data_IF_414503963624
#
_entry.id   IF_414503963624
#
_cell.length_a   1.000
_cell.length_b   1.000
_cell.length_c   1.000
_cell.angle_alpha   90.00
_cell.angle_beta   90.00
_cell.angle_gamma   90.00
#
_symmetry.space_group_name_H-M   'P 1'
#
loop_
_entity.id
_entity.type
_entity.pdbx_description
1 polymer ?
#
# COMPACT_ATOMS: atom_id res chain seq x y z
N UNK A 1 -56.38 21.50 33.71
CA UNK A 1 -55.97 20.57 31.81
C UNK A 1 -54.84 20.82 31.63
N UNK A 2 -54.03 19.99 31.61
CA UNK A 2 -52.51 20.07 31.55
C UNK A 2 -51.93 19.46 29.54
N UNK A 3 -51.57 20.77 29.17
CA UNK A 3 -50.58 20.52 27.84
C UNK A 3 -49.48 20.22 28.23
N UNK A 4 -49.64 18.89 27.58
CA UNK A 4 -48.16 18.02 27.27
C UNK A 4 -48.01 18.12 25.77
N UNK A 5 -47.01 19.47 25.34
CA UNK A 5 -46.55 19.34 24.43
C UNK A 5 -45.05 18.33 24.06
N UNK A 6 -45.30 17.15 23.33
CA UNK A 6 -44.50 15.92 23.06
C UNK A 6 -43.14 16.68 22.19
N UNK A 7 -42.42 17.05 23.60
CA UNK A 7 -40.70 17.11 23.10
C UNK A 7 -40.23 16.16 22.32
N UNK A 8 -40.64 15.53 21.08
CA UNK A 8 -40.31 14.17 20.47
C UNK A 8 -39.74 14.73 18.99
N UNK A 9 -38.72 15.10 18.62
CA UNK A 9 -38.67 15.61 17.49
C UNK A 9 -36.72 16.46 17.03
N UNK A 10 -36.11 16.83 17.96
CA UNK A 10 -34.66 17.71 18.06
C UNK A 10 -33.87 16.83 19.01
N UNK A 11 -33.87 15.57 18.81
CA UNK A 11 -32.58 15.11 19.08
C UNK A 11 -32.15 14.03 18.39
N UNK A 12 -32.07 14.29 17.10
CA UNK A 12 -31.03 13.38 16.43
C UNK A 12 -30.55 14.11 15.20
N UNK A 13 -30.48 15.40 15.36
CA UNK A 13 -29.60 16.56 14.82
C UNK A 13 -28.20 16.50 15.50
N UNK A 14 -28.06 16.60 16.69
CA UNK A 14 -26.55 16.77 17.65
C UNK A 14 -25.92 15.35 17.69
N UNK A 15 -26.26 14.08 17.49
CA UNK A 15 -25.55 12.89 17.71
C UNK A 15 -25.13 12.23 16.03
N UNK A 16 -24.02 12.76 15.10
CA UNK A 16 -23.28 12.78 13.86
C UNK A 16 -23.70 10.62 13.93
N UNK A 17 -24.63 10.40 14.03
CA UNK A 17 -25.02 9.45 13.54
C UNK A 17 -24.01 9.14 11.97
N UNK A 18 -22.59 8.55 12.02
CA UNK A 18 -22.33 8.34 10.75
C UNK A 18 -22.92 6.99 10.49
N UNK A 19 -23.39 7.34 9.80
CA UNK A 19 -24.17 5.35 8.87
C UNK A 19 -22.88 4.59 9.10
N UNK A 20 -22.71 3.38 9.44
CA UNK A 20 -21.61 2.65 9.06
C UNK A 20 -21.19 2.23 8.06
N UNK A 21 -20.23 2.97 7.37
CA UNK A 21 -19.47 2.68 6.35
C UNK A 21 -19.14 1.27 6.40
N UNK A 22 -20.01 1.35 5.20
CA UNK A 22 -19.95 -0.34 4.24
C UNK A 22 -18.68 -0.47 3.36
N UNK A 23 -18.03 -1.64 3.09
CA UNK A 23 -16.85 -1.93 2.24
C UNK A 23 -17.16 -3.09 1.42
N UNK A 24 -16.16 -2.64 0.41
CA UNK A 24 -16.45 -3.87 -0.57
C UNK A 24 -15.06 -4.34 -0.27
N UNK A 25 -14.85 -5.88 0.50
CA UNK A 25 -14.04 -6.59 0.22
C UNK A 25 -13.52 -7.77 -1.22
N UNK A 26 -12.74 -7.77 -2.03
CA UNK A 26 -12.33 -8.73 -2.58
C UNK A 26 -12.59 -10.53 -1.96
N UNK A 27 -12.84 -10.98 -2.80
CA UNK A 27 -13.15 -12.30 -2.75
C UNK A 27 -12.38 -13.14 -3.36
N UNK A 28 -11.72 -12.46 -4.66
CA UNK A 28 -10.58 -12.64 -5.69
C UNK A 28 -10.18 -11.64 -6.07
N UNK A 29 -8.64 -11.67 -6.71
CA UNK A 29 -8.21 -10.16 -7.29
C UNK A 29 -9.27 -9.96 -8.21
N UNK A 30 -9.47 -8.66 -8.16
CA UNK A 30 -10.61 -8.01 -9.04
C UNK A 30 -9.92 -6.64 -9.65
N UNK A 31 -10.44 -6.46 -10.61
CA UNK A 31 -9.38 -5.05 -11.35
C UNK A 31 -10.71 -4.03 -10.64
N UNK A 32 -10.10 -2.69 -10.85
CA UNK A 32 -11.04 -1.62 -10.33
C UNK A 32 -10.85 -0.98 -11.64
N UNK A 33 -12.12 -0.74 -12.14
CA UNK A 33 -12.26 0.12 -13.05
C UNK A 33 -12.74 1.80 -13.06
N UNK A 34 -11.89 2.46 -14.08
CA UNK A 34 -12.25 3.90 -14.16
C UNK A 34 -13.66 4.35 -14.44
N UNK A 35 -14.07 3.40 -14.86
CA UNK A 35 -15.42 3.48 -15.41
C UNK A 35 -16.66 2.38 -15.46
N UNK A 36 -17.82 2.42 -15.10
CA UNK A 36 -18.48 1.14 -15.19
C UNK A 36 -18.96 1.19 -16.70
N UNK A 37 -19.26 2.01 -17.81
CA UNK A 37 -19.57 2.25 -18.92
C UNK A 37 -18.88 1.31 -20.40
N UNK A 38 -17.58 1.96 -19.46
CA UNK A 38 -16.45 1.66 -20.75
C UNK A 38 -15.16 1.59 -19.78
N UNK A 39 -15.44 -0.01 -19.43
CA UNK A 39 -14.34 -0.04 -18.30
C UNK A 39 -13.25 -0.04 -18.70
N UNK A 40 -12.03 0.59 -18.56
CA UNK A 40 -10.65 1.01 -18.17
C UNK A 40 -10.27 0.40 -17.37
N UNK A 41 -9.29 -0.55 -17.30
CA UNK A 41 -8.49 -1.18 -15.89
C UNK A 41 -7.97 0.39 -15.89
N UNK A 42 -8.30 0.36 -14.17
CA UNK A 42 -7.19 1.00 -13.24
C UNK A 42 -5.83 0.78 -13.51
N UNK A 43 -5.06 1.30 -12.69
CA UNK A 43 -3.79 0.56 -12.31
C UNK A 43 -3.89 0.05 -11.18
N UNK A 44 -5.10 -0.12 -10.53
CA UNK A 44 -5.22 -0.96 -9.25
C UNK A 44 -5.93 -2.39 -9.62
N UNK A 45 -5.34 -3.23 -8.54
CA UNK A 45 -6.36 -4.30 -8.48
C UNK A 45 -6.62 -4.39 -6.90
N UNK A 46 -7.74 -4.35 -6.80
CA UNK A 46 -8.14 -4.65 -5.54
C UNK A 46 -7.73 -6.40 -5.07
N UNK A 47 -6.85 -6.52 -3.98
CA UNK A 47 -6.49 -8.01 -3.94
C UNK A 47 -7.36 -8.84 -2.89
N UNK A 48 -7.20 -10.05 -3.22
CA UNK A 48 -8.19 -10.75 -2.22
C UNK A 48 -7.79 -10.62 -0.85
N UNK A 49 -9.12 -10.59 -0.36
CA UNK A 49 -8.86 -10.36 1.06
C UNK A 49 -8.64 -8.29 1.06
N UNK A 50 -8.48 -7.38 0.71
CA UNK A 50 -8.31 -6.20 0.57
C UNK A 50 -9.73 -5.71 0.66
N UNK A 51 -10.25 -4.58 1.27
CA UNK A 51 -11.27 -3.60 1.24
C UNK A 51 -11.13 -2.21 1.00
N UNK A 52 -12.15 -1.79 -0.19
CA UNK A 52 -12.17 -0.47 -0.29
C UNK A 52 -13.71 -0.15 0.02
N UNK A 53 -13.74 1.44 0.40
CA UNK A 53 -14.71 2.32 1.07
C UNK A 53 -15.91 1.89 -0.32
N UNK A 54 -17.25 1.55 0.30
CA UNK A 54 -18.40 1.64 -0.67
C UNK A 54 -19.08 2.59 0.13
N UNK A 55 -20.02 3.75 -0.80
CA UNK A 55 -20.41 4.48 -0.80
C UNK A 55 -21.82 4.43 -0.54
N UNK A 56 -22.49 3.61 -1.11
CA UNK A 56 -23.65 3.12 -1.53
C UNK A 56 -24.50 3.09 -2.66
N UNK A 57 -23.35 3.14 -3.68
CA UNK A 57 -23.50 3.96 -5.15
C UNK A 57 -23.64 2.31 -5.94
N UNK A 58 -24.62 1.97 -6.33
CA UNK A 58 -24.49 1.07 -7.68
C UNK A 58 -25.09 1.24 -8.57
N UNK A 59 -24.62 0.31 -9.56
CA UNK A 59 -25.26 1.06 -11.08
C UNK A 59 -25.30 -0.76 -11.52
N UNK A 60 -26.54 -1.45 -11.98
CA UNK A 60 -26.85 -2.75 -12.62
C UNK A 60 -26.82 -1.95 -14.51
N UNK A 61 -25.83 -2.65 -15.47
CA UNK A 61 -25.62 -2.77 -16.35
C UNK A 61 -25.62 -4.15 -17.10
N UNK A 62 -26.51 -4.44 -17.99
CA UNK A 62 -26.87 -5.81 -18.43
C UNK A 62 -27.19 -6.55 -17.14
N UNK A 63 -26.36 -7.83 -17.28
CA UNK A 63 -25.92 -8.72 -16.43
C UNK A 63 -25.15 -8.44 -14.94
N UNK A 64 -24.35 -7.58 -15.32
CA UNK A 64 -23.14 -6.85 -13.86
C UNK A 64 -24.32 -5.96 -13.00
N UNK A 65 -23.42 -5.99 -11.66
CA UNK A 65 -23.91 -4.79 -10.89
C UNK A 65 -22.52 -4.73 -10.33
N UNK A 66 -22.54 -3.09 -10.70
CA UNK A 66 -21.21 -1.93 -10.61
C UNK A 66 -21.26 -1.55 -8.67
N UNK A 67 -20.24 -2.02 -8.43
CA UNK A 67 -20.44 -0.83 -7.04
C UNK A 67 -18.98 0.34 -7.13
N UNK A 68 -19.60 1.59 -6.63
CA UNK A 68 -18.44 2.57 -6.90
C UNK A 68 -17.86 2.45 -5.68
N UNK A 69 -16.50 2.43 -5.26
CA UNK A 69 -15.34 2.35 -4.27
C UNK A 69 -14.63 3.64 -4.26
N UNK A 70 -14.39 3.76 -3.24
CA UNK A 70 -12.66 4.35 -2.84
C UNK A 70 -11.74 3.22 -2.46
N UNK A 71 -10.51 3.46 -2.92
CA UNK A 71 -9.55 2.67 -2.76
C UNK A 71 -8.18 2.82 -3.27
N UNK A 72 -7.59 3.51 -2.00
CA UNK A 72 -5.90 4.48 -2.12
C UNK A 72 -6.51 5.99 -2.86
N UNK A 73 -7.62 5.99 -1.82
CA UNK A 73 -8.22 7.98 -2.31
C UNK A 73 -8.49 8.01 -3.47
N UNK A 74 -8.77 6.87 -4.16
CA UNK A 74 -9.34 7.29 -5.67
C UNK A 74 -10.85 6.86 -5.89
N UNK A 75 -11.80 7.02 -6.51
CA UNK A 75 -12.67 6.78 -7.17
C UNK A 75 -12.72 5.75 -8.17
N UNK A 76 -13.05 4.35 -8.14
CA UNK A 76 -13.25 3.58 -9.09
C UNK A 76 -14.67 2.48 -9.01
N UNK A 77 -14.22 1.94 -9.81
CA UNK A 77 -15.49 0.52 -9.90
C UNK A 77 -15.44 -0.63 -9.98
N UNK A 78 -16.13 -1.32 -9.10
CA UNK A 78 -15.43 -3.31 -9.10
C UNK A 78 -16.78 -3.89 -9.29
N UNK A 79 -16.88 -4.87 -9.50
CA UNK A 79 -18.29 -5.72 -10.10
C UNK A 79 -18.52 -6.62 -8.40
N UNK A 80 -19.89 -6.46 -8.34
CA UNK A 80 -20.51 -6.95 -6.87
C UNK A 80 -20.31 -8.32 -6.66
N UNK A 81 -20.28 -9.51 -7.62
CA UNK A 81 -19.91 -10.66 -7.66
C UNK A 81 -18.73 -10.70 -7.20
N UNK A 82 -17.40 -9.93 -7.70
CA UNK A 82 -15.89 -10.31 -6.99
C UNK A 82 -15.71 -9.76 -5.45
N UNK A 83 -16.96 -8.95 -4.68
CA UNK A 83 -16.50 -8.46 -3.25
C UNK A 83 -17.23 -9.13 -2.32
N UNK A 84 -17.49 -9.01 -1.35
CA UNK A 84 -18.50 -9.05 -0.03
C UNK A 84 -18.82 -7.41 0.18
N UNK A 85 -20.04 -7.63 0.41
CA UNK A 85 -19.73 -6.05 1.25
C UNK A 85 -19.85 -6.61 3.02
N UNK A 86 -19.59 -5.73 3.89
CA UNK A 86 -19.48 -5.82 5.17
C UNK A 86 -19.16 -4.65 5.81
N UNK A 87 -19.77 -4.31 7.17
CA UNK A 87 -18.98 -3.46 7.95
C UNK A 87 -17.58 -3.31 7.78
N UNK A 88 -17.08 -2.04 7.21
CA UNK A 88 -15.91 -1.79 7.19
C UNK A 88 -15.41 -1.96 9.06
N UNK A 89 -14.37 -2.75 8.35
CA UNK A 89 -13.31 -2.68 10.23
C UNK A 89 -12.78 -1.41 9.68
N UNK A 90 -12.95 -0.69 10.67
CA UNK A 90 -11.89 0.47 11.11
C UNK A 90 -10.48 0.13 10.28
N UNK A 91 -9.88 0.95 9.69
CA UNK A 91 -8.70 0.51 9.11
C UNK A 91 -7.82 0.65 10.00
N UNK A 92 -7.41 -0.32 10.54
CA UNK A 92 -6.45 -0.88 11.72
C UNK A 92 -5.45 0.39 11.65
N UNK A 93 -5.27 0.99 12.79
CA UNK A 93 -4.24 2.36 13.11
C UNK A 93 -2.93 1.71 12.54
N UNK A 94 -2.50 0.37 12.38
CA UNK A 94 -1.23 -0.06 11.93
C UNK A 94 -0.88 0.00 10.85
N UNK A 95 -1.67 0.28 10.28
CA UNK A 95 -0.74 1.51 8.63
C UNK A 95 -0.45 2.19 8.38
N UNK A 96 -0.95 3.49 8.77
CA UNK A 96 -0.56 4.78 8.75
C UNK A 96 0.46 5.22 9.84
N UNK A 97 0.00 4.31 10.91
CA UNK A 97 0.14 5.22 12.44
C UNK A 97 1.60 3.89 12.32
N UNK A 98 2.03 3.33 12.01
CA UNK A 98 3.39 2.39 11.60
C UNK A 98 4.74 3.09 11.73
N UNK A 99 4.47 4.06 10.47
CA UNK A 99 5.27 5.04 10.56
C UNK A 99 5.19 6.32 10.55
N UNK A 100 5.50 6.27 12.15
CA UNK A 100 5.90 7.75 12.96
C UNK A 100 6.91 8.20 13.43
N UNK A 101 7.17 9.67 13.75
CA UNK A 101 8.40 10.08 14.18
C UNK A 101 9.25 10.52 13.45
N UNK A 102 9.59 9.89 12.05
CA UNK A 102 10.61 10.23 10.87
C UNK A 102 10.42 11.50 10.08
N UNK A 103 11.67 11.92 9.48
CA UNK A 103 11.66 12.65 8.25
C UNK A 103 11.01 12.17 7.41
N UNK A 104 10.29 12.35 6.18
CA UNK A 104 9.33 12.09 5.20
C UNK A 104 9.95 12.93 4.20
N UNK A 105 10.38 11.81 3.15
CA UNK A 105 10.64 12.05 2.04
C UNK A 105 9.75 11.23 0.54
N UNK A 106 9.61 11.52 -0.68
CA UNK A 106 9.27 11.38 -1.56
C UNK A 106 10.49 10.45 -2.49
N UNK A 107 10.58 9.34 -2.79
CA UNK A 107 11.28 8.51 -3.72
C UNK A 107 10.77 8.38 -5.23
N UNK A 108 11.01 7.81 -6.27
CA UNK A 108 10.47 6.71 -7.05
C UNK A 108 11.27 5.52 -6.60
N UNK A 109 10.11 4.75 -6.90
CA UNK A 109 10.76 3.24 -6.32
C UNK A 109 11.27 2.14 -7.49
N UNK A 110 11.69 1.39 -7.70
CA UNK A 110 11.99 0.18 -8.11
C UNK A 110 12.75 -0.86 -7.73
N UNK A 111 12.48 -2.16 -8.28
CA UNK A 111 13.33 -3.29 -7.70
C UNK A 111 14.32 -4.00 -8.06
N UNK A 112 15.22 -4.42 -7.64
CA UNK A 112 16.58 -5.07 -7.96
C UNK A 112 16.31 -6.82 -7.84
N UNK A 113 17.10 -7.42 -7.95
CA UNK A 113 17.03 -9.07 -7.80
C UNK A 113 18.25 -9.42 -7.54
N UNK A 114 19.04 -10.36 -6.61
CA UNK A 114 20.22 -10.34 -6.81
C UNK A 114 20.71 -11.64 -7.56
N UNK A 115 21.77 -11.54 -8.63
CA UNK A 115 21.91 -12.66 -9.76
C UNK A 115 23.63 -13.30 -9.67
N UNK A 116 23.89 -13.99 -9.91
CA UNK A 116 25.16 -14.57 -10.01
C UNK A 116 26.19 -13.44 -10.75
N UNK A 117 25.85 -12.20 -11.50
CA UNK A 117 26.51 -11.67 -12.26
C UNK A 117 27.26 -10.59 -11.27
N UNK A 118 28.40 -10.87 -11.17
CA UNK A 118 29.22 -9.88 -10.92
C UNK A 118 29.84 -8.61 -11.18
N UNK A 119 28.74 -7.94 -12.10
CA UNK A 119 28.56 -6.71 -12.45
C UNK A 119 27.05 -5.94 -11.64
N UNK A 120 26.26 -6.95 -10.62
CA UNK A 120 25.26 -6.49 -10.40
C UNK A 120 25.26 -6.64 -9.02
N UNK A 121 26.66 -7.02 -8.47
CA UNK A 121 26.57 -6.71 -6.98
C UNK A 121 26.64 -8.18 -6.45
N UNK A 122 25.96 -8.91 -6.85
CA UNK A 122 26.05 -10.35 -6.37
C UNK A 122 25.06 -10.56 -5.53
N UNK A 123 24.82 -11.51 -4.48
CA UNK A 123 24.09 -11.82 -3.57
C UNK A 123 24.17 -11.02 -2.17
N UNK A 124 25.38 -10.12 -2.81
CA UNK A 124 26.13 -9.28 -0.51
C UNK A 124 25.88 -8.04 -1.09
N UNK A 125 25.47 -7.03 0.14
CA UNK A 125 25.24 -5.50 0.50
C UNK A 125 26.72 -5.41 -0.03
N UNK A 126 26.84 -3.71 0.13
CA UNK A 126 27.77 -2.58 -0.11
C UNK A 126 29.30 -2.90 0.83
N UNK A 127 28.56 -4.05 2.06
CA UNK A 127 29.82 -4.05 3.35
C UNK A 127 29.88 -6.24 2.93
N UNK A 128 29.23 -6.17 1.91
CA UNK A 128 29.74 -7.96 1.80
C UNK A 128 28.73 -8.33 2.46
N UNK A 129 27.72 -8.05 3.23
CA UNK A 129 26.74 -8.73 4.24
C UNK A 129 25.73 -9.52 3.38
N UNK A 130 24.93 -11.28 3.55
CA UNK A 130 23.88 -11.42 2.64
C UNK A 130 22.84 -10.19 2.37
N UNK A 131 22.60 -10.34 0.98
CA UNK A 131 21.32 -9.56 0.77
C UNK A 131 19.64 -10.12 1.33
N UNK A 132 19.14 -9.81 1.67
CA UNK A 132 17.50 -10.05 2.34
C UNK A 132 16.30 -9.36 1.53
N UNK A 133 15.57 -10.46 0.82
CA UNK A 133 14.54 -10.11 -0.16
C UNK A 133 13.57 -9.43 0.67
N UNK A 134 12.60 -8.89 0.14
CA UNK A 134 11.10 -8.91 0.70
C UNK A 134 10.45 -10.09 0.83
N UNK A 135 10.91 -11.46 -0.48
CA UNK A 135 9.82 -12.24 -0.23
C UNK A 135 10.50 -13.15 1.00
N UNK A 136 11.37 -13.26 1.36
CA UNK A 136 12.42 -14.08 2.41
C UNK A 136 12.16 -13.37 3.87
N UNK A 137 11.57 -11.58 3.83
CA UNK A 137 10.85 -11.42 5.18
C UNK A 137 9.75 -11.70 5.45
N UNK A 138 8.92 -11.56 4.13
CA UNK A 138 7.60 -12.04 4.16
C UNK A 138 7.50 -13.73 4.41
N UNK A 139 8.24 -14.41 4.43
CA UNK A 139 8.12 -15.34 4.52
C UNK A 139 8.74 -15.87 6.35
N UNK A 140 9.37 -15.01 6.98
CA UNK A 140 9.60 -15.21 7.74
C UNK A 140 11.61 -15.66 8.34
N UNK A 141 12.05 -15.51 7.55
CA UNK A 141 13.09 -15.85 6.78
C UNK A 141 14.49 -14.93 6.57
N UNK A 142 14.25 -13.82 6.63
CA UNK A 142 14.66 -12.27 6.69
C UNK A 142 14.44 -11.73 7.77
N UNK A 143 15.84 -10.84 8.45
CA UNK A 143 15.22 -9.95 10.28
C UNK A 143 14.59 -8.59 9.23
N UNK A 144 14.89 -8.21 7.92
CA UNK A 144 14.69 -7.06 7.38
C UNK A 144 14.74 -7.19 5.87
N UNK A 145 14.42 -6.20 5.51
CA UNK A 145 14.33 -6.18 3.48
C UNK A 145 15.58 -4.97 3.49
N UNK A 146 16.27 -5.82 2.64
CA UNK A 146 17.73 -4.44 1.93
C UNK A 146 17.01 -3.97 0.60
N UNK A 147 17.58 -2.93 1.32
CA UNK A 147 17.74 -1.41 0.35
C UNK A 147 18.44 -0.61 -0.51
N UNK A 148 18.27 -0.81 -1.11
CA UNK A 148 19.99 0.50 -2.02
C UNK A 148 19.72 1.51 -2.16
N UNK A 149 20.01 2.58 -2.11
CA UNK A 149 19.69 3.96 -2.02
C UNK A 149 21.40 5.07 -1.70
N UNK A 150 21.18 6.28 -2.18
CA UNK A 150 22.64 6.98 -2.92
C UNK A 150 23.55 7.18 -1.29
N UNK A 151 24.40 6.63 -1.12
CA UNK A 151 25.48 6.02 0.44
C UNK A 151 26.43 7.97 0.43
N UNK A 152 25.93 8.82 -0.89
CA UNK A 152 26.59 9.76 -0.53
C UNK A 152 25.03 11.19 0.09
N UNK A 153 24.23 10.71 0.20
CA UNK A 153 22.93 11.30 0.97
C UNK A 153 23.52 11.91 2.32
N UNK A 154 24.25 11.23 3.32
CA UNK A 154 24.64 11.41 4.92
C UNK A 154 23.75 10.03 5.39
N UNK A 155 23.00 9.11 4.48
CA UNK A 155 22.15 8.15 5.18
C UNK A 155 22.88 7.17 5.38
N UNK A 156 23.18 6.78 6.96
CA UNK A 156 24.19 5.92 7.73
C UNK A 156 23.75 4.45 6.58
N UNK A 157 24.44 3.54 6.60
CA UNK A 157 23.91 2.20 6.59
C UNK A 157 24.02 1.49 7.53
N UNK A 158 22.70 0.68 7.49
CA UNK A 158 22.06 0.16 8.44
C UNK A 158 20.55 1.10 9.27
N UNK A 159 20.17 1.96 8.29
CA UNK A 159 19.15 3.24 8.68
C UNK A 159 18.07 2.77 8.22
N UNK A 160 17.20 2.56 9.36
CA UNK A 160 15.83 2.03 8.88
C UNK A 160 14.80 2.50 8.54
N UNK A 161 13.80 2.18 7.39
CA UNK A 161 13.06 3.19 6.89
C UNK A 161 11.45 2.75 6.51
N UNK A 162 10.89 3.17 7.02
CA UNK A 162 9.21 2.93 6.99
C UNK A 162 8.75 3.08 5.53
N UNK A 163 8.08 2.63 4.63
CA UNK A 163 7.37 2.96 3.66
C UNK A 163 6.29 2.53 3.90
N UNK A 164 5.01 3.07 4.16
CA UNK A 164 3.34 3.45 4.24
C UNK A 164 2.76 2.31 2.98
N UNK A 165 3.29 2.85 1.40
CA UNK A 165 2.24 2.33 0.71
C UNK A 165 2.95 0.49 0.73
N UNK A 166 3.85 0.37 0.81
CA UNK A 166 4.35 -0.92 0.86
C UNK A 166 4.03 -1.80 2.31
N UNK A 167 3.62 -1.17 3.46
CA UNK A 167 2.70 -2.08 4.55
C UNK A 167 1.41 -2.01 4.21
N UNK A 168 0.93 -0.79 3.84
CA UNK A 168 -0.63 -0.69 3.14
C UNK A 168 -0.93 -2.44 2.68
N UNK A 169 0.10 -2.80 1.01
CA UNK A 169 -0.02 -3.33 0.64
C UNK A 169 -0.14 -4.81 1.21
N UNK A 170 0.83 -5.24 1.96
CA UNK A 170 1.17 -6.36 2.68
C UNK A 170 0.11 -6.47 3.98
N UNK A 171 -0.27 -5.80 4.00
CA UNK A 171 -1.15 -5.83 5.76
C UNK A 171 0.13 -6.13 6.76
N UNK A 172 1.49 -5.71 7.03
CA UNK A 172 2.34 -6.00 7.62
C UNK A 172 3.16 -4.78 7.47
N UNK A 173 4.00 -4.05 8.49
CA UNK A 173 5.01 -3.09 8.88
C UNK A 173 6.01 -4.34 8.61
N UNK A 174 6.68 -3.28 7.73
CA UNK A 174 7.81 -4.13 6.77
C UNK A 174 9.00 -3.63 7.55
N UNK A 175 9.97 -3.87 8.20
CA UNK A 175 11.67 -3.31 7.88
C UNK A 175 12.56 -3.46 7.31
N UNK A 176 12.72 -2.13 6.43
CA UNK A 176 13.47 -1.59 5.49
C UNK A 176 14.69 -1.44 5.55
N UNK A 177 16.36 -2.00 5.64
CA UNK A 177 17.23 -1.45 6.03
C UNK A 177 18.55 -0.76 4.95
N UNK A 178 18.88 0.10 4.52
CA UNK A 178 19.42 1.20 3.85
C UNK A 178 20.96 -0.07 4.21
N UNK A 179 21.13 -0.70 3.35
CA UNK A 179 22.56 -1.33 3.29
C UNK A 179 23.33 -1.59 2.27
N UNK A 180 22.94 -1.24 0.94
CA UNK A 180 23.39 -1.44 -0.05
C UNK A 180 23.21 0.03 -1.37
N UNK A 181 24.09 -0.02 -2.47
CA UNK A 181 23.98 1.33 -2.95
C UNK A 181 24.59 0.70 -4.37
N UNK A 182 24.58 1.51 -5.49
CA UNK A 182 25.03 1.61 -6.83
C UNK A 182 25.43 2.23 -7.84
N UNK A 183 26.10 3.01 -8.48
CA UNK A 183 26.66 3.62 -9.41
C UNK A 183 24.92 5.04 -10.15
N UNK A 184 23.68 4.02 -9.98
CA UNK A 184 22.58 4.13 -10.47
C UNK A 184 22.44 5.54 -9.54
N UNK A 185 22.32 5.15 -8.13
CA UNK A 185 22.28 6.40 -7.08
C UNK A 185 22.89 7.22 -6.73
N UNK A 186 24.23 7.37 -7.32
CA UNK A 186 25.11 9.11 -7.22
C UNK A 186 24.50 9.81 -7.48
N UNK A 187 24.46 10.61 -6.25
CA UNK A 187 23.51 12.29 -6.21
C UNK A 187 22.19 12.20 -6.50
N UNK A 188 21.63 10.97 -6.43
CA UNK A 188 20.13 11.05 -6.02
C UNK A 188 19.61 11.54 -4.90
N UNK A 189 20.47 11.32 -3.77
CA UNK A 189 19.78 11.52 -2.37
C UNK A 189 18.82 10.62 -2.18
N UNK A 190 17.75 10.87 -1.33
CA UNK A 190 16.28 10.68 -0.89
C UNK A 190 15.68 10.22 -1.56
N UNK A 191 15.65 10.61 -3.07
CA UNK A 191 14.86 10.64 -4.14
C UNK A 191 14.96 9.54 -4.94
N UNK A 192 15.79 8.30 -4.43
CA UNK A 192 15.39 7.04 -5.29
C UNK A 192 15.77 5.73 -4.26
N UNK A 193 14.96 4.50 -4.84
CA UNK A 193 15.03 3.82 -3.55
C UNK A 193 15.37 2.59 -4.38
N UNK A 194 16.13 1.27 -3.83
CA UNK A 194 15.57 0.18 -5.05
C UNK A 194 15.44 -1.05 -3.92
N UNK A 195 14.16 -2.08 -3.46
CA UNK A 195 14.05 -2.92 -2.77
C UNK A 195 14.53 -4.19 -3.55
N UNK A 196 15.14 -4.53 -2.84
CA UNK A 196 15.79 -6.42 -3.05
C UNK A 196 14.25 -7.48 -2.91
N UNK A 197 14.34 -7.98 -3.92
CA UNK A 197 13.56 -8.67 -4.54
C UNK A 197 13.89 -10.14 -4.65
N UNK A 198 12.99 -11.26 -4.72
CA UNK A 198 13.82 -12.59 -5.04
C UNK A 198 14.02 -12.90 -6.49
N UNK A 199 13.07 -12.11 -7.26
CA UNK A 199 13.30 -12.53 -8.91
C UNK A 199 12.53 -11.79 -9.52
N UNK A 200 13.15 -11.66 -10.91
CA UNK A 200 12.90 -11.36 -12.12
C UNK A 200 11.20 -10.86 -11.97
N UNK A 201 10.81 -12.21 -11.86
CA UNK A 201 9.53 -11.99 -11.75
C UNK A 201 9.07 -10.29 -10.93
N UNK A 202 9.15 -10.46 -9.67
CA UNK A 202 8.92 -9.44 -8.33
C UNK A 202 9.46 -8.45 -8.77
N UNK A 203 10.52 -8.52 -9.43
CA UNK A 203 10.80 -6.59 -9.80
C UNK A 203 9.95 -6.15 -10.75
N UNK A 204 8.89 -6.49 -10.91
CA UNK A 204 8.03 -6.17 -11.85
C UNK A 204 6.59 -5.59 -10.88
N UNK A 205 6.68 -5.48 -9.80
CA UNK A 205 5.59 -5.16 -8.74
C UNK A 205 5.30 -3.79 -9.00
N UNK A 206 4.36 -3.39 -8.92
CA UNK A 206 3.57 -2.23 -9.58
C UNK A 206 3.90 -1.12 -8.26
N UNK A 207 3.67 -2.00 -7.17
CA UNK A 207 4.00 -0.90 -5.90
C UNK A 207 4.90 -0.66 -5.19
N UNK A 208 5.97 -1.18 -5.74
CA UNK A 208 7.99 -0.75 -5.48
C UNK A 208 8.06 0.11 -6.74
N UNK A 209 7.39 -0.48 -7.89
CA UNK A 209 7.59 0.51 -9.13
C UNK A 209 7.05 1.91 -8.96
N UNK A 210 6.74 2.39 -8.38
CA UNK A 210 5.42 3.77 -8.00
C UNK A 210 6.00 4.63 -7.07
N UNK A 211 5.42 5.90 -7.10
CA UNK A 211 5.83 6.96 -6.04
C UNK A 211 5.82 6.31 -4.64
N UNK A 212 7.17 6.85 -3.80
CA UNK A 212 6.89 5.47 -2.25
C UNK A 212 7.24 7.03 -1.63
N UNK A 213 6.63 7.02 0.03
CA UNK A 213 6.64 7.64 0.73
C UNK A 213 7.80 7.29 1.94
N UNK A 214 9.27 7.59 2.11
CA UNK A 214 9.85 7.19 2.75
C UNK A 214 10.38 7.94 3.90
N UNK A 215 9.86 7.31 5.50
CA UNK A 215 10.14 7.62 6.83
C UNK A 215 11.17 7.05 7.39
N UNK A 216 12.36 7.77 7.22
CA UNK A 216 13.65 7.29 7.91
C UNK A 216 13.38 7.26 9.95
N UNK A 217 13.54 6.24 10.36
CA UNK A 217 13.61 6.25 11.85
C UNK A 217 15.15 5.98 12.89
#
# INVERSE_FOLDING_TARGET
MARWIIVVFIVQVLLGITEAAECACAINDTPIHTSYRTPSYSQYILTTGDCASFHGHEVKEEELTWLQITYNGQIGWVIKDHVKLSACKRASPFHDQACTGGHKYSATGTAYYPSNDPIEGGFVDMRGHPLHTLQAYLAGHAPFVSVAMDNHAGIAYGTHVCIPEMNHKYHKVIDFQVVDTGSAFTGKGHSRIDICVATRSDSYDNTINAHLTLVFQ
#
